data_IF_097554659666
#
_entry.id   IF_097554659666
#
_cell.length_a   1.000
_cell.length_b   1.000
_cell.length_c   1.000
_cell.angle_alpha   90.00
_cell.angle_beta   90.00
_cell.angle_gamma   90.00
#
_symmetry.space_group_name_H-M   'P 1'
#
loop_
_entity.id
_entity.type
_entity.pdbx_description
1 polymer ?
#
# COMPACT_ATOMS: atom_id res chain seq x y z
N UNK A 1 13.63 -19.64 -3.29
CA UNK A 1 12.60 -19.31 -3.78
C UNK A 1 11.28 -20.17 -3.15
N UNK A 2 10.16 -20.09 -2.71
CA UNK A 2 9.44 -20.98 -1.84
C UNK A 2 8.09 -21.07 -2.71
N UNK A 3 7.82 -22.46 -2.99
CA UNK A 3 6.40 -22.72 -3.68
C UNK A 3 5.48 -22.75 -2.61
N UNK A 4 4.29 -22.19 -2.18
CA UNK A 4 3.72 -22.36 -1.34
C UNK A 4 2.54 -23.64 -1.62
N UNK A 5 2.61 -24.38 -0.89
CA UNK A 5 1.06 -25.65 -0.77
C UNK A 5 -0.24 -24.76 -0.49
N UNK A 6 -1.02 -25.07 -1.34
CA UNK A 6 -2.69 -24.32 -0.98
C UNK A 6 -2.98 -25.87 -0.19
N UNK A 7 -3.73 -25.72 1.12
CA UNK A 7 -4.58 -26.93 1.44
C UNK A 7 -5.61 -26.55 1.94
N UNK A 8 -7.27 -26.68 1.66
CA UNK A 8 -8.06 -26.58 1.43
C UNK A 8 -8.72 -25.90 3.50
N UNK A 9 -9.74 -24.81 3.02
CA UNK A 9 -9.62 -24.35 4.42
C UNK A 9 -9.25 -23.18 5.40
N UNK A 10 -7.94 -22.87 4.95
CA UNK A 10 -7.56 -21.41 5.42
C UNK A 10 -7.61 -20.50 4.66
N UNK A 11 -8.35 -19.42 5.28
CA UNK A 11 -8.56 -17.79 4.77
C UNK A 11 -7.01 -17.55 4.14
N UNK A 12 -7.13 -17.68 2.81
CA UNK A 12 -5.85 -17.63 2.50
C UNK A 12 -5.03 -15.88 2.71
N UNK A 13 -4.35 -15.85 3.95
CA UNK A 13 -3.61 -14.67 3.63
C UNK A 13 -2.47 -14.77 3.20
N UNK A 14 -2.94 -14.34 1.88
CA UNK A 14 -1.61 -14.01 0.72
C UNK A 14 -0.90 -13.28 1.65
N UNK A 15 0.41 -13.23 1.39
CA UNK A 15 1.79 -13.05 2.18
C UNK A 15 1.46 -11.79 1.69
N UNK A 16 1.45 -10.20 2.62
CA UNK A 16 1.68 -8.99 2.34
C UNK A 16 2.94 -8.28 0.83
N UNK A 17 3.62 -9.42 1.05
CA UNK A 17 4.61 -8.86 -0.08
C UNK A 17 3.61 -9.38 -1.69
N UNK A 18 3.15 -10.74 -1.34
CA UNK A 18 2.04 -10.90 -2.75
C UNK A 18 1.31 -9.59 -3.25
N UNK A 19 0.67 -9.47 -1.77
CA UNK A 19 -0.29 -8.24 -2.40
C UNK A 19 0.16 -7.16 -2.79
N UNK A 20 1.17 -7.00 -2.36
CA UNK A 20 1.98 -5.13 -3.27
C UNK A 20 2.47 -5.76 -4.22
N UNK A 21 3.05 -7.16 -4.67
CA UNK A 21 3.56 -7.16 -6.40
C UNK A 21 2.50 -7.16 -7.14
N UNK A 22 1.36 -7.72 -6.50
CA UNK A 22 -0.06 -7.59 -7.29
C UNK A 22 -0.51 -5.81 -7.74
N UNK A 23 -0.75 -5.46 -6.47
CA UNK A 23 -0.58 -3.50 -6.80
C UNK A 23 0.40 -3.39 -7.20
N UNK A 24 1.20 -3.36 -7.24
CA UNK A 24 2.45 -2.73 -8.33
C UNK A 24 2.24 -2.83 -9.91
N UNK A 25 1.93 -4.51 -10.27
CA UNK A 25 1.49 -4.99 -11.65
C UNK A 25 0.08 -4.03 -12.11
N UNK A 26 -1.01 -4.10 -11.35
CA UNK A 26 -2.06 -3.69 -11.61
C UNK A 26 -2.00 -1.76 -11.67
N UNK A 27 -1.10 -0.95 -10.94
CA UNK A 27 -0.70 0.19 -10.86
C UNK A 27 -0.12 0.16 -12.15
N UNK A 28 1.28 0.10 -12.30
CA UNK A 28 1.95 -0.09 -13.66
C UNK A 28 1.21 0.22 -14.95
N UNK A 29 0.25 -0.95 -15.03
CA UNK A 29 -0.90 -0.97 -16.18
C UNK A 29 -1.31 0.30 -15.97
N UNK A 30 -1.94 0.56 -15.00
CA UNK A 30 -3.07 1.79 -15.15
C UNK A 30 -2.18 3.33 -15.40
N UNK A 31 -1.12 3.46 -14.90
CA UNK A 31 -0.65 4.88 -15.00
C UNK A 31 0.36 4.90 -16.00
N UNK A 32 0.99 4.11 -16.42
CA UNK A 32 1.95 4.21 -17.37
C UNK A 32 3.45 4.69 -17.43
N UNK A 33 3.48 4.45 -15.93
CA UNK A 33 4.93 4.18 -15.26
C UNK A 33 5.04 3.71 -14.17
N UNK A 34 6.65 3.31 -13.77
CA UNK A 34 6.82 2.50 -12.80
C UNK A 34 6.68 3.15 -11.30
N UNK A 35 5.77 2.02 -10.21
CA UNK A 35 5.70 2.69 -9.08
C UNK A 35 6.50 1.80 -8.12
N UNK A 36 7.07 1.63 -6.98
CA UNK A 36 7.83 1.42 -6.40
C UNK A 36 7.28 1.65 -5.07
N UNK A 37 7.02 0.15 -4.37
CA UNK A 37 6.86 0.16 -2.65
C UNK A 37 8.18 0.01 -2.16
N UNK A 38 7.84 0.95 -1.18
CA UNK A 38 9.07 1.17 -0.02
C UNK A 38 7.92 0.28 1.36
N UNK A 39 8.54 -1.00 1.78
CA UNK A 39 7.64 -1.60 3.14
C UNK A 39 8.36 -1.29 4.63
N UNK A 40 7.69 -0.25 5.04
CA UNK A 40 8.42 0.38 6.62
C UNK A 40 7.37 -0.14 7.62
N UNK A 41 7.93 -0.21 8.98
CA UNK A 41 6.96 -0.28 10.05
C UNK A 41 6.75 1.22 10.24
N UNK A 42 6.14 1.14 11.70
CA UNK A 42 5.91 2.64 11.90
C UNK A 42 7.07 3.47 12.76
N UNK A 43 8.07 2.15 13.13
CA UNK A 43 9.09 2.82 13.34
C UNK A 43 10.35 2.87 12.77
N UNK A 44 10.01 2.73 11.00
CA UNK A 44 11.14 3.12 9.96
C UNK A 44 10.77 4.04 9.46
N UNK A 45 9.65 4.13 9.32
CA UNK A 45 9.21 6.23 9.26
C UNK A 45 9.75 7.18 9.85
N UNK A 46 9.84 8.04 9.36
CA UNK A 46 10.72 8.99 10.24
C UNK A 46 10.23 10.89 9.81
N UNK A 47 9.71 12.06 10.29
CA UNK A 47 9.16 13.01 9.72
C UNK A 47 7.75 12.75 9.44
N UNK A 48 7.25 13.44 8.40
CA UNK A 48 5.78 13.82 8.47
C UNK A 48 5.19 12.42 7.63
N UNK A 49 5.77 11.72 6.94
CA UNK A 49 5.24 10.10 6.83
C UNK A 49 5.02 9.58 8.18
N UNK A 50 5.69 9.42 9.01
CA UNK A 50 5.12 9.12 10.61
C UNK A 50 4.32 9.85 11.40
N UNK A 51 4.09 10.93 11.15
CA UNK A 51 2.89 11.88 11.84
C UNK A 51 2.02 11.60 11.26
N UNK A 52 1.47 11.17 9.69
CA UNK A 52 0.75 10.82 9.15
C UNK A 52 -0.14 9.72 9.07
N UNK A 53 1.27 8.82 9.67
CA UNK A 53 0.51 7.03 9.77
C UNK A 53 0.13 7.24 11.14
N UNK A 54 0.54 7.45 12.05
CA UNK A 54 0.11 8.15 13.16
C UNK A 54 -1.18 8.87 13.31
N UNK A 55 -1.60 9.81 13.17
CA UNK A 55 -3.21 10.29 12.84
C UNK A 55 -3.41 9.53 12.28
N UNK A 56 -3.15 8.97 10.82
CA UNK A 56 -4.50 8.12 10.23
C UNK A 56 -4.85 6.67 11.49
N UNK A 57 -4.05 6.12 12.21
CA UNK A 57 -4.33 5.56 13.65
C UNK A 57 -5.11 5.65 14.73
N UNK A 58 -4.69 7.29 14.92
CA UNK A 58 -5.63 7.98 15.71
C UNK A 58 -7.20 8.25 15.61
N UNK A 59 -7.40 8.23 14.22
CA UNK A 59 -8.23 8.44 13.50
C UNK A 59 -9.46 6.73 13.19
N UNK A 60 -8.64 5.90 13.57
CA UNK A 60 -9.17 4.80 13.94
C UNK A 60 -9.57 3.93 12.92
N UNK A 61 -7.69 4.40 11.46
CA UNK A 61 -8.05 3.78 10.25
C UNK A 61 -7.12 2.39 10.34
N UNK A 62 -7.73 1.22 9.36
CA UNK A 62 -6.89 0.04 9.86
C UNK A 62 -5.29 -0.21 8.77
N UNK A 63 -4.72 -0.38 9.42
CA UNK A 63 -3.11 -1.19 8.32
C UNK A 63 -3.71 -2.03 7.40
N UNK A 64 -2.67 -2.33 6.41
CA UNK A 64 -1.60 -1.39 6.05
C UNK A 64 -1.88 -0.21 5.67
N UNK A 65 -1.14 0.60 5.41
CA UNK A 65 -1.07 2.37 5.20
C UNK A 65 -0.18 2.32 3.29
N UNK A 66 -0.61 2.77 2.64
CA UNK A 66 -0.04 3.53 1.09
C UNK A 66 0.04 5.35 1.69
N UNK A 67 1.30 5.30 1.54
CA UNK A 67 1.73 7.06 1.81
C UNK A 67 2.47 6.84 0.32
N UNK A 68 1.58 8.64 0.03
CA UNK A 68 2.42 9.42 -1.05
C UNK A 68 2.89 10.76 -0.99
N UNK A 69 3.95 11.66 -0.42
CA UNK A 69 4.59 12.59 -0.13
C UNK A 69 3.89 12.90 0.74
N UNK A 70 4.06 11.89 1.92
CA UNK A 70 3.85 12.42 2.95
C UNK A 70 2.25 12.19 3.35
N UNK A 71 1.57 11.60 2.76
CA UNK A 71 -0.15 11.67 2.46
C UNK A 71 -0.54 10.15 2.85
N UNK A 72 -1.59 9.91 3.86
CA UNK A 72 -1.87 8.33 3.59
C UNK A 72 -3.09 8.34 2.75
N UNK A 73 -3.13 7.77 1.73
CA UNK A 73 -3.92 7.31 0.46
C UNK A 73 -4.79 6.21 0.24
N UNK A 74 -4.18 5.48 1.09
CA UNK A 74 -5.61 4.23 1.31
C UNK A 74 -4.99 3.33 2.64
N UNK A 75 -6.14 2.53 3.17
CA UNK A 75 -5.99 1.91 4.81
C UNK A 75 -6.28 0.58 4.47
N UNK A 76 -5.76 -0.25 5.35
CA UNK A 76 -6.47 -1.57 5.47
C UNK A 76 -6.70 -2.65 4.69
N UNK A 77 -7.69 -2.62 3.06
CA UNK A 77 -7.87 -3.19 1.85
C UNK A 77 -7.63 -2.39 0.77
N UNK A 78 -5.87 -2.55 0.25
CA UNK A 78 -5.51 -2.02 -0.94
C UNK A 78 -6.05 -2.39 -2.31
N UNK A 79 -6.37 -1.44 -2.80
CA UNK A 79 -7.12 -1.29 -3.89
C UNK A 79 -6.42 0.02 -5.20
N UNK A 80 -5.86 -0.81 -5.97
CA UNK A 80 -4.90 -0.02 -7.46
C UNK A 80 -5.83 1.20 -7.93
N UNK A 81 -7.23 1.37 -7.65
CA UNK A 81 -7.87 2.36 -8.58
C UNK A 81 -8.07 3.50 -7.34
N UNK A 82 -8.12 3.06 -6.44
CA UNK A 82 -7.98 4.38 -4.72
C UNK A 82 -6.77 5.02 -5.11
N UNK A 83 -5.66 4.38 -5.31
CA UNK A 83 -4.03 4.77 -5.32
C UNK A 83 -3.92 5.31 -6.49
N UNK A 84 -4.59 5.23 -7.69
CA UNK A 84 -4.36 5.93 -8.89
C UNK A 84 -5.18 7.01 -8.85
N UNK A 85 -6.43 7.37 -8.54
CA UNK A 85 -6.95 8.26 -8.14
C UNK A 85 -6.28 9.69 -7.36
N UNK A 86 -5.34 8.81 -6.44
CA UNK A 86 -4.89 9.92 -4.92
C UNK A 86 -3.22 9.91 -6.26
N UNK A 87 -2.61 9.37 -6.85
CA UNK A 87 -1.58 9.74 -7.43
C UNK A 87 -1.66 10.63 -8.46
N UNK A 88 -2.73 10.58 -9.63
CA UNK A 88 -3.31 11.54 -10.26
C UNK A 88 -3.70 13.44 -9.94
N UNK A 89 -4.10 13.10 -8.82
CA UNK A 89 -4.49 14.72 -7.62
C UNK A 89 -2.65 15.01 -7.30
N UNK A 90 -1.72 13.97 -7.51
CA UNK A 90 -0.68 14.61 -6.58
C UNK A 90 0.33 15.26 -7.54
N UNK A 91 0.40 14.26 -8.67
CA UNK A 91 1.01 14.50 -9.66
C UNK A 91 0.79 15.99 -10.28
N UNK A 92 1.62 16.91 -10.55
CA UNK A 92 1.31 18.27 -10.81
C UNK A 92 1.27 18.32 -12.66
N UNK A 93 0.29 18.71 -13.07
CA UNK A 93 0.19 18.76 -14.50
C UNK A 93 1.57 19.73 -15.12
#
# INVERSE_FOLDING_TARGET
MALGVITEGAACELPLAWRLQVLEAQLKDRVGYEILFEEADLWGLVGAEREAAIDALAAGHELPFVLVADHVVATGQLDAEKIEVALGRLAPS
#
